data_IF_992812920061
#
_entry.id   IF_992812920061
#
_cell.length_a   1.000
_cell.length_b   1.000
_cell.length_c   1.000
_cell.angle_alpha   90.00
_cell.angle_beta   90.00
_cell.angle_gamma   90.00
#
_symmetry.space_group_name_H-M   'P 1'
#
loop_
_entity.id
_entity.type
_entity.pdbx_description
1 polymer ?
#
# COMPACT_ATOMS: atom_id res chain seq x y z
N UNK A 1 32.91 -72.13 -22.75
CA UNK A 1 33.05 -72.06 -24.01
C UNK A 1 33.27 -71.12 -25.00
N UNK A 2 33.66 -70.50 -25.61
CA UNK A 2 34.20 -70.38 -27.07
C UNK A 2 32.87 -70.60 -28.45
N UNK A 3 33.14 -69.64 -29.40
CA UNK A 3 33.55 -68.35 -29.62
C UNK A 3 32.46 -67.64 -30.90
N UNK A 4 33.43 -66.37 -31.06
CA UNK A 4 33.15 -65.75 -32.55
C UNK A 4 32.14 -66.11 -33.63
N UNK A 5 32.10 -65.64 -34.48
CA UNK A 5 32.30 -64.11 -35.28
C UNK A 5 30.75 -63.38 -35.93
N UNK A 6 31.05 -62.26 -36.86
CA UNK A 6 31.73 -61.49 -37.27
C UNK A 6 31.50 -59.97 -37.64
N UNK A 7 32.35 -58.75 -37.92
CA UNK A 7 31.96 -57.61 -38.02
C UNK A 7 31.33 -57.34 -39.42
N UNK A 8 30.97 -55.72 -39.32
CA UNK A 8 31.33 -54.73 -40.05
C UNK A 8 31.32 -53.02 -39.53
N UNK A 9 31.56 -52.14 -39.80
CA UNK A 9 31.22 -51.22 -40.37
C UNK A 9 31.36 -50.17 -41.13
N UNK A 10 31.84 -48.68 -41.27
CA UNK A 10 32.34 -48.11 -40.30
C UNK A 10 31.45 -46.08 -40.30
N UNK A 11 32.12 -45.42 -39.82
CA UNK A 11 31.83 -43.90 -39.65
C UNK A 11 30.97 -42.85 -40.16
N UNK A 12 30.68 -41.79 -39.17
CA UNK A 12 31.63 -40.82 -38.53
C UNK A 12 31.36 -39.32 -38.71
N UNK A 13 30.98 -38.78 -37.43
CA UNK A 13 31.57 -37.38 -37.39
C UNK A 13 29.56 -36.41 -36.75
N UNK A 14 29.43 -36.04 -35.82
CA UNK A 14 28.25 -34.75 -36.01
C UNK A 14 27.91 -34.10 -34.80
N UNK A 15 29.02 -34.20 -33.61
CA UNK A 15 28.43 -32.94 -32.01
C UNK A 15 28.12 -31.89 -32.77
N UNK A 16 26.78 -31.34 -32.04
CA UNK A 16 26.48 -29.89 -31.82
C UNK A 16 25.80 -29.71 -30.76
N UNK A 17 26.29 -29.03 -29.53
CA UNK A 17 25.64 -28.14 -28.27
C UNK A 17 24.30 -27.70 -29.23
N UNK A 18 23.43 -27.81 -28.44
CA UNK A 18 21.64 -26.74 -28.18
C UNK A 18 22.31 -26.17 -27.49
N UNK A 19 22.76 -24.85 -27.19
CA UNK A 19 22.46 -23.72 -26.47
C UNK A 19 20.94 -23.05 -26.39
N UNK A 20 20.72 -22.16 -25.35
CA UNK A 20 19.69 -21.69 -25.41
C UNK A 20 19.54 -19.76 -26.26
N UNK A 21 18.56 -20.45 -26.96
CA UNK A 21 18.32 -18.70 -27.72
C UNK A 21 17.15 -17.95 -26.71
N UNK A 22 17.77 -17.21 -26.42
CA UNK A 22 16.70 -15.45 -26.21
C UNK A 22 16.14 -15.09 -27.25
N UNK A 23 14.93 -14.90 -26.87
CA UNK A 23 14.12 -13.41 -27.96
C UNK A 23 14.39 -11.96 -27.35
N UNK A 24 16.21 -11.98 -28.19
CA UNK A 24 16.26 -10.73 -28.00
C UNK A 24 16.20 -9.78 -29.22
N UNK A 25 15.26 -9.25 -29.89
CA UNK A 25 15.15 -8.53 -31.33
C UNK A 25 13.78 -7.34 -30.53
N UNK A 26 13.93 -6.16 -31.30
CA UNK A 26 14.99 -5.38 -31.95
C UNK A 26 14.80 -4.27 -31.99
N UNK A 27 15.58 -3.30 -31.67
CA UNK A 27 15.17 -1.64 -31.80
C UNK A 27 15.35 -0.78 -32.76
N UNK A 28 14.68 -1.04 -34.01
CA UNK A 28 14.85 0.09 -35.05
C UNK A 28 13.92 -1.04 -36.48
N UNK A 29 13.32 0.37 -37.39
CA UNK A 29 13.46 1.68 -37.46
C UNK A 29 12.51 1.87 -38.04
N UNK A 30 11.71 3.46 -37.85
CA UNK A 30 12.12 3.98 -39.08
C UNK A 30 11.83 5.55 -38.61
N UNK A 31 12.20 6.41 -39.32
CA UNK A 31 12.94 7.86 -39.14
C UNK A 31 12.08 8.49 -40.59
N UNK A 32 11.57 9.91 -40.58
CA UNK A 32 11.42 10.17 -41.76
C UNK A 32 9.79 10.54 -42.39
N UNK A 33 8.92 11.30 -42.06
CA UNK A 33 8.33 12.17 -42.68
C UNK A 33 8.68 13.55 -41.98
N UNK A 34 8.49 14.60 -43.04
CA UNK A 34 8.85 15.75 -42.67
C UNK A 34 7.38 16.80 -42.69
N UNK A 35 7.48 18.19 -41.63
CA UNK A 35 6.52 18.59 -41.71
C UNK A 35 5.58 19.67 -42.19
N UNK A 36 4.32 19.19 -41.37
CA UNK A 36 2.90 20.44 -41.45
C UNK A 36 2.83 20.36 -40.11
N UNK A 37 2.35 22.10 -39.61
CA UNK A 37 1.91 23.12 -40.38
C UNK A 37 1.65 23.87 -38.95
N UNK A 38 2.08 24.85 -38.80
CA UNK A 38 1.78 25.54 -37.55
C UNK A 38 0.32 26.68 -37.72
N UNK A 39 -0.33 26.23 -37.03
CA UNK A 39 -1.36 26.99 -37.11
C UNK A 39 -2.36 27.19 -35.88
N UNK A 40 -1.98 28.57 -35.18
CA UNK A 40 -2.66 29.25 -33.81
C UNK A 40 -4.21 29.93 -33.69
N UNK A 41 -4.72 29.42 -32.98
CA UNK A 41 -6.10 30.04 -33.04
C UNK A 41 -5.75 31.28 -31.73
N UNK A 42 -5.89 32.01 -31.92
CA UNK A 42 -6.38 33.37 -30.91
C UNK A 42 -7.86 34.04 -30.87
N UNK A 43 -7.49 34.10 -29.69
CA UNK A 43 -9.52 34.14 -29.65
C UNK A 43 -9.93 36.16 -29.42
N UNK A 44 -11.19 35.47 -30.01
CA UNK A 44 -11.94 36.47 -30.02
C UNK A 44 -13.36 36.75 -29.89
N UNK A 45 -14.41 37.58 -29.56
CA UNK A 45 -15.53 37.99 -29.55
C UNK A 45 -16.39 36.14 -29.59
N UNK A 46 -17.89 36.49 -28.92
CA UNK A 46 -18.46 37.67 -27.84
C UNK A 46 -19.54 37.37 -27.35
N UNK A 47 -20.59 38.28 -26.30
CA UNK A 47 -21.56 37.64 -25.23
C UNK A 47 -22.37 37.46 -26.22
N UNK A 48 -23.48 36.51 -26.16
CA UNK A 48 -24.71 36.71 -25.87
C UNK A 48 -25.28 35.21 -25.08
N UNK A 49 -26.97 34.97 -24.59
CA UNK A 49 -27.37 33.82 -24.15
C UNK A 49 -27.30 33.67 -22.66
N UNK A 50 -27.47 34.66 -21.82
CA UNK A 50 -27.96 33.83 -20.39
C UNK A 50 -29.57 34.33 -20.97
N UNK A 51 -30.57 33.36 -20.66
CA UNK A 51 -31.94 33.34 -20.28
C UNK A 51 -32.28 32.64 -19.11
N UNK A 52 -32.88 33.46 -18.18
CA UNK A 52 -34.10 32.04 -17.06
C UNK A 52 -35.22 31.96 -17.81
N UNK A 53 -35.86 30.63 -17.32
CA UNK A 53 -37.27 30.95 -16.82
C UNK A 53 -37.54 31.46 -15.36
N UNK A 54 -38.15 32.32 -14.81
CA UNK A 54 -38.52 32.14 -13.13
C UNK A 54 -39.82 31.65 -12.57
N UNK A 55 -39.90 31.21 -11.11
CA UNK A 55 -40.82 30.42 -10.50
C UNK A 55 -41.17 31.60 -9.74
N UNK A 56 -42.47 31.88 -8.97
CA UNK A 56 -42.52 32.88 -8.02
C UNK A 56 -43.03 32.48 -6.79
N UNK A 57 -42.61 34.02 -6.07
CA UNK A 57 -42.52 34.19 -4.63
C UNK A 57 -43.91 34.21 -3.69
N UNK A 58 -43.59 33.26 -2.56
CA UNK A 58 -44.72 33.45 -1.60
C UNK A 58 -44.26 34.68 -0.24
N UNK A 59 -45.37 35.09 0.21
CA UNK A 59 -44.84 36.42 1.18
C UNK A 59 -44.83 35.74 2.93
N UNK A 60 -43.80 36.37 3.40
CA UNK A 60 -43.45 36.93 4.73
C UNK A 60 -44.38 36.36 6.11
N UNK A 61 -43.93 36.09 7.24
CA UNK A 61 -44.61 36.73 8.22
C UNK A 61 -43.46 36.58 9.71
N UNK A 62 -43.53 37.74 10.27
CA UNK A 62 -42.72 37.79 11.47
C UNK A 62 -42.47 37.31 12.69
N UNK A 63 -41.64 36.93 13.36
CA UNK A 63 -41.22 36.56 14.57
C UNK A 63 -40.07 37.32 15.97
N UNK A 64 -40.71 37.58 16.72
CA UNK A 64 -39.24 38.69 17.19
C UNK A 64 -38.14 38.13 17.90
N UNK A 65 -37.01 38.65 18.46
CA UNK A 65 -36.31 37.71 19.08
C UNK A 65 -36.56 38.59 20.91
N UNK A 66 -35.73 38.15 21.78
CA UNK A 66 -34.64 38.54 22.38
C UNK A 66 -33.91 37.77 23.03
N UNK A 67 -32.63 38.48 23.33
CA UNK A 67 -31.45 38.08 24.63
C UNK A 67 -31.18 36.80 25.12
N UNK A 68 -29.82 35.92 25.18
CA UNK A 68 -28.34 36.05 25.33
C UNK A 68 -27.74 36.67 26.39
N UNK A 69 -26.13 36.30 25.55
CA UNK A 69 -25.20 36.35 26.51
C UNK A 69 -23.82 36.38 26.05
N UNK A 70 -22.78 37.25 26.36
CA UNK A 70 -21.88 37.55 26.40
C UNK A 70 -20.69 36.88 26.72
N UNK A 71 -19.40 36.46 26.08
CA UNK A 71 -18.27 36.95 27.07
C UNK A 71 -17.05 36.18 26.07
N UNK A 72 -16.40 37.11 25.44
CA UNK A 72 -14.99 37.01 25.17
C UNK A 72 -14.28 35.72 24.49
N UNK A 73 -14.09 35.88 23.35
CA UNK A 73 -12.69 35.08 23.02
C UNK A 73 -11.94 36.01 22.88
N UNK A 74 -10.72 35.48 23.16
CA UNK A 74 -9.14 35.88 22.49
C UNK A 74 -9.13 35.30 21.32
N UNK A 75 -8.62 36.64 20.10
CA UNK A 75 -8.17 36.16 18.89
C UNK A 75 -6.89 35.90 19.18
N UNK A 76 -6.61 34.03 18.25
CA UNK A 76 -5.80 33.71 18.04
C UNK A 76 -5.53 33.48 16.92
N UNK A 77 -5.22 34.59 15.67
CA UNK A 77 -4.97 34.39 14.04
C UNK A 77 -4.40 32.82 13.62
N UNK A 78 -4.94 31.58 13.71
CA UNK A 78 -4.35 30.89 13.19
C UNK A 78 -5.05 30.57 11.78
N UNK A 79 -4.44 30.25 10.69
CA UNK A 79 -5.05 29.41 9.53
C UNK A 79 -5.59 28.55 9.41
N UNK A 80 -6.52 28.60 8.89
CA UNK A 80 -7.92 27.67 9.37
C UNK A 80 -7.97 26.41 8.21
N UNK A 81 -7.12 25.35 8.48
CA UNK A 81 -6.79 24.56 7.94
C UNK A 81 -7.22 23.46 9.10
N UNK A 82 -8.49 23.30 8.46
CA UNK A 82 -9.99 22.72 9.12
C UNK A 82 -9.35 21.14 9.61
N UNK A 83 -9.76 20.59 10.59
CA UNK A 83 -8.97 19.19 11.39
C UNK A 83 -9.74 18.29 10.67
N UNK A 84 -8.49 18.06 9.53
CA UNK A 84 -8.58 16.58 8.54
C UNK A 84 -7.65 15.59 9.04
N UNK A 85 -6.43 16.34 9.65
CA UNK A 85 -5.31 15.70 9.75
C UNK A 85 -4.90 15.86 11.68
N UNK A 86 -5.84 14.89 12.60
CA UNK A 86 -6.06 15.15 13.83
C UNK A 86 -5.55 13.76 13.99
N UNK A 87 -4.29 13.27 15.09
CA UNK A 87 -4.12 12.45 15.09
C UNK A 87 -3.42 12.06 16.65
N UNK A 88 -4.66 12.83 17.81
CA UNK A 88 -4.21 12.66 19.46
C UNK A 88 -3.47 11.25 20.00
N UNK A 89 -3.82 10.33 19.21
CA UNK A 89 -2.95 8.86 19.65
C UNK A 89 -2.14 8.88 19.17
N UNK A 90 -1.15 9.77 18.67
CA UNK A 90 0.61 9.70 17.60
C UNK A 90 0.67 10.72 17.52
N UNK A 91 1.52 11.75 18.06
CA UNK A 91 1.58 13.53 18.33
C UNK A 91 3.29 13.30 16.92
N UNK A 92 3.80 12.28 17.37
CA UNK A 92 5.14 12.06 16.46
C UNK A 92 4.88 12.37 15.22
N UNK A 93 3.87 11.28 14.70
CA UNK A 93 2.81 11.52 13.24
C UNK A 93 2.31 12.75 12.84
N UNK A 94 1.20 13.37 13.90
CA UNK A 94 1.26 14.72 13.74
C UNK A 94 2.14 15.58 13.03
N UNK A 95 3.57 15.89 13.97
CA UNK A 95 4.61 16.81 14.05
C UNK A 95 4.95 16.23 12.62
N UNK A 96 4.90 15.37 11.83
CA UNK A 96 5.42 15.09 10.19
C UNK A 96 4.26 15.73 9.47
N UNK A 97 3.21 15.06 9.56
CA UNK A 97 2.31 16.29 8.57
C UNK A 97 2.25 17.15 8.62
N UNK A 98 2.20 18.08 9.94
CA UNK A 98 2.71 19.18 10.22
C UNK A 98 3.67 19.47 9.37
N UNK A 99 4.90 19.36 9.79
CA UNK A 99 6.06 19.59 8.70
C UNK A 99 5.73 19.60 7.50
N UNK A 100 5.41 18.66 6.98
CA UNK A 100 4.60 18.19 5.23
C UNK A 100 3.78 19.67 4.88
N UNK A 101 2.56 20.02 5.67
CA UNK A 101 1.68 20.91 5.39
C UNK A 101 2.69 22.47 5.16
N UNK A 102 3.52 22.49 6.28
CA UNK A 102 4.70 23.78 6.57
C UNK A 102 4.97 23.56 5.10
N UNK A 103 5.95 22.81 4.81
CA UNK A 103 6.33 22.65 3.34
C UNK A 103 6.19 22.96 2.22
N UNK A 104 4.16 22.59 2.01
CA UNK A 104 3.76 22.50 1.21
C UNK A 104 3.18 24.14 0.97
N UNK A 105 3.28 25.04 1.84
CA UNK A 105 2.98 26.38 2.35
C UNK A 105 3.83 27.56 2.04
N UNK A 106 5.21 27.12 2.39
CA UNK A 106 6.22 27.66 1.90
C UNK A 106 6.55 27.02 0.50
N UNK A 107 6.34 26.19 -0.32
CA UNK A 107 6.62 25.82 -1.58
C UNK A 107 7.36 24.50 -2.04
N UNK A 108 7.50 24.03 -0.73
CA UNK A 108 8.30 22.80 -0.93
C UNK A 108 7.33 21.27 -1.58
N UNK A 109 6.69 20.88 -2.99
CA UNK A 109 6.12 19.87 -2.85
C UNK A 109 6.40 19.32 -2.97
N UNK A 110 6.01 17.93 -2.99
CA UNK A 110 6.03 15.95 -2.91
C UNK A 110 6.51 16.45 -4.40
N UNK A 111 7.20 15.84 -4.27
CA UNK A 111 7.55 14.75 -6.07
C UNK A 111 7.54 13.91 -6.65
N UNK A 112 6.94 13.56 -8.05
CA UNK A 112 6.14 13.05 -8.41
C UNK A 112 7.53 11.72 -8.47
N UNK A 113 7.16 9.96 -7.80
CA UNK A 113 8.05 8.89 -8.18
C UNK A 113 7.93 8.21 -9.77
N UNK A 114 9.05 8.41 -10.20
CA UNK A 114 8.86 8.40 -11.73
C UNK A 114 8.72 6.65 -12.06
N UNK A 115 9.62 5.99 -11.36
CA UNK A 115 10.14 4.38 -11.33
C UNK A 115 8.28 4.08 -10.95
N UNK A 116 7.46 4.39 -9.95
CA UNK A 116 6.33 3.61 -9.57
C UNK A 116 5.12 3.46 -9.96
N UNK A 117 3.92 2.96 -9.59
CA UNK A 117 2.63 3.02 -9.72
C UNK A 117 1.74 4.50 -9.98
N UNK A 118 1.57 4.80 -11.25
CA UNK A 118 0.47 6.22 -11.60
C UNK A 118 0.18 7.35 -11.21
N UNK A 119 0.59 7.09 -9.46
CA UNK A 119 0.23 8.16 -8.03
C UNK A 119 0.66 8.27 -6.69
N UNK A 120 1.91 7.92 -6.92
CA UNK A 120 2.60 8.15 -5.83
C UNK A 120 3.83 9.26 -5.73
N UNK A 121 4.13 9.98 -4.26
CA UNK A 121 4.57 11.09 -3.99
C UNK A 121 5.92 10.90 -3.02
N UNK A 122 7.00 11.50 -3.09
CA UNK A 122 7.68 11.42 -2.18
C UNK A 122 7.31 13.13 -1.88
N UNK A 123 7.01 13.32 -0.18
CA UNK A 123 6.51 14.40 0.80
C UNK A 123 7.68 14.51 1.13
N UNK A 124 8.44 15.83 1.38
CA UNK A 124 9.58 16.60 1.76
C UNK A 124 9.36 17.64 3.30
N UNK A 125 10.10 17.73 3.74
CA UNK A 125 9.78 18.93 4.77
C UNK A 125 10.88 20.04 4.25
N UNK A 126 10.79 21.25 4.95
CA UNK A 126 11.28 22.39 4.78
C UNK A 126 12.77 22.42 4.00
N UNK A 127 12.65 21.82 4.85
CA UNK A 127 14.48 21.50 4.27
C UNK A 127 14.63 20.51 2.98
N UNK A 128 13.86 20.02 2.34
CA UNK A 128 14.21 19.31 1.16
C UNK A 128 14.16 17.70 1.09
N UNK A 129 14.08 17.22 3.07
CA UNK A 129 14.41 16.12 3.24
C UNK A 129 13.22 15.12 2.96
N UNK A 130 13.14 13.75 2.50
CA UNK A 130 12.12 13.20 2.17
C UNK A 130 11.46 12.87 3.65
N UNK A 131 10.43 12.95 3.12
CA UNK A 131 9.86 12.75 5.28
C UNK A 131 8.73 11.70 5.07
N UNK A 132 8.03 11.06 3.72
CA UNK A 132 7.23 10.08 3.73
C UNK A 132 6.67 9.80 2.18
N UNK A 133 5.92 8.77 1.49
CA UNK A 133 5.31 8.45 0.20
C UNK A 133 3.70 9.02 0.65
N UNK A 134 3.35 9.66 -0.01
CA UNK A 134 1.66 9.69 -0.31
C UNK A 134 1.52 9.20 -1.68
N UNK A 135 0.17 8.73 -1.25
CA UNK A 135 -0.82 7.59 -2.81
C UNK A 135 -2.09 8.03 -2.66
N UNK A 136 -2.07 9.07 -3.51
CA UNK A 136 -3.65 9.55 -3.27
C UNK A 136 -4.59 8.71 -4.26
N UNK A 137 -5.93 8.22 -3.15
CA UNK A 137 -6.99 7.85 -3.62
C UNK A 137 -7.26 7.97 -5.32
N UNK A 138 -7.61 9.27 -5.61
CA UNK A 138 -7.92 9.95 -6.83
C UNK A 138 -6.81 9.02 -8.14
N UNK A 139 -5.65 9.00 -7.68
CA UNK A 139 -4.57 8.51 -8.50
C UNK A 139 -3.98 7.29 -8.52
N UNK A 140 -4.88 6.35 -8.19
CA UNK A 140 -5.03 4.91 -8.20
C UNK A 140 -4.77 4.27 -9.16
N UNK A 141 -4.17 2.96 -9.61
CA UNK A 141 -5.21 2.35 -10.58
C UNK A 141 -6.19 2.12 -11.51
N UNK A 142 -7.84 2.46 -10.73
CA UNK A 142 -8.69 2.86 -10.89
C UNK A 142 -9.34 4.67 -10.51
N UNK A 143 -8.71 5.08 -10.30
CA UNK A 143 -8.75 6.18 -9.67
C UNK A 143 -9.00 6.79 -11.05
N UNK A 144 -10.46 7.87 -10.54
CA UNK A 144 -10.96 8.55 -12.14
C UNK A 144 -9.67 9.39 -12.20
N UNK A 145 -8.53 10.13 -11.41
CA UNK A 145 -7.88 11.15 -12.26
C UNK A 145 -6.20 10.29 -11.83
N UNK A 146 -6.55 8.65 -12.43
CA UNK A 146 -5.47 8.27 -12.83
C UNK A 146 -4.55 8.65 -14.53
N UNK A 147 -3.58 8.96 -14.09
CA UNK A 147 -3.09 10.00 -14.95
C UNK A 147 -2.11 9.14 -16.60
N UNK A 148 -2.41 7.63 -16.10
CA UNK A 148 -1.72 6.42 -17.19
C UNK A 148 -3.22 6.02 -17.91
N UNK A 149 -3.80 6.51 -18.40
CA UNK A 149 -5.29 6.79 -19.70
C UNK A 149 -5.20 5.19 -20.32
N UNK A 150 -4.03 4.48 -20.65
CA UNK A 150 -4.46 3.49 -21.38
C UNK A 150 -4.91 2.15 -20.34
N UNK A 151 -4.69 2.30 -19.04
CA UNK A 151 -5.87 1.22 -17.85
C UNK A 151 -7.30 1.27 -18.65
N UNK A 152 -7.59 2.41 -18.39
CA UNK A 152 -9.03 3.05 -18.95
C UNK A 152 -9.41 2.35 -20.27
N UNK A 153 -8.35 2.15 -20.93
CA UNK A 153 -9.22 1.85 -22.71
C UNK A 153 -8.79 0.06 -22.74
N UNK A 154 -8.21 -0.25 -21.95
CA UNK A 154 -7.85 -1.57 -21.82
C UNK A 154 -9.21 -2.34 -20.64
N UNK A 155 -9.49 -1.87 -19.55
CA UNK A 155 -10.82 -1.50 -18.90
C UNK A 155 -11.91 -1.65 -19.91
N UNK A 156 -11.77 -1.34 -21.22
CA UNK A 156 -13.22 -1.41 -22.35
C UNK A 156 -13.20 -2.48 -22.99
N UNK A 157 -12.05 -3.00 -23.42
CA UNK A 157 -11.95 -4.19 -24.51
C UNK A 157 -11.56 -4.94 -23.78
N UNK A 158 -11.30 -5.64 -22.31
CA UNK A 158 -11.08 -7.16 -21.80
C UNK A 158 -11.30 -7.11 -20.08
N UNK A 159 -12.22 -7.25 -19.93
CA UNK A 159 -12.78 -7.06 -18.67
C UNK A 159 -12.47 -8.29 -17.56
N UNK A 160 -12.63 -9.32 -18.21
CA UNK A 160 -12.29 -10.36 -17.50
C UNK A 160 -10.26 -10.62 -17.70
N UNK A 161 -9.40 -10.02 -18.22
CA UNK A 161 -8.05 -9.64 -18.26
C UNK A 161 -7.24 -8.50 -16.73
N UNK A 162 -8.22 -7.26 -17.04
CA UNK A 162 -7.54 -6.32 -16.23
C UNK A 162 -8.45 -5.87 -14.61
N UNK A 163 -7.72 -6.83 -13.65
CA UNK A 163 -8.16 -6.61 -12.45
C UNK A 163 -7.54 -7.17 -11.34
N UNK A 164 -7.61 -7.16 -10.20
CA UNK A 164 -7.26 -8.41 -9.58
C UNK A 164 -9.08 -8.19 -8.36
N UNK A 165 -9.43 -9.74 -9.49
CA UNK A 165 -11.07 -9.70 -9.26
C UNK A 165 -11.08 -10.20 -7.48
N UNK A 166 -10.46 -10.31 -7.11
CA UNK A 166 -10.61 -10.59 -5.86
C UNK A 166 -10.46 -9.41 -4.62
N UNK A 167 -9.95 -8.23 -5.13
CA UNK A 167 -9.91 -7.01 -4.58
C UNK A 167 -10.78 -6.11 -4.80
N UNK A 168 -11.17 -5.22 -3.57
CA UNK A 168 -11.88 -4.17 -4.11
C UNK A 168 -11.52 -2.83 -4.98
N UNK A 169 -11.85 -2.19 -5.67
CA UNK A 169 -10.98 -1.00 -6.46
C UNK A 169 -10.99 -0.09 -5.53
N UNK A 170 -10.17 0.93 -5.98
CA UNK A 170 -9.55 2.18 -5.82
C UNK A 170 -9.91 2.46 -3.96
N UNK A 171 -9.53 1.56 -3.22
CA UNK A 171 -8.89 1.26 -1.97
C UNK A 171 -7.70 1.01 -1.75
N UNK A 172 -6.69 1.35 -2.14
CA UNK A 172 -5.43 1.02 -2.38
C UNK A 172 -4.75 1.55 -0.63
N UNK A 173 -5.34 2.85 -1.02
CA UNK A 173 -5.00 3.52 0.21
C UNK A 173 -5.25 3.52 1.53
N UNK A 174 -5.86 2.51 1.72
CA UNK A 174 -7.08 1.88 3.08
C UNK A 174 -5.96 0.31 3.18
N UNK A 175 -5.52 0.00 2.44
CA UNK A 175 -4.87 -1.53 2.46
C UNK A 175 -3.27 -1.20 2.82
N UNK A 176 -3.07 0.44 2.28
CA UNK A 176 -1.75 0.14 2.84
C UNK A 176 -1.80 0.92 4.33
N UNK A 177 -2.96 2.03 4.89
CA UNK A 177 -2.82 1.74 6.73
C UNK A 177 -3.19 0.90 7.12
N UNK A 178 -3.82 0.05 6.43
CA UNK A 178 -4.55 -1.34 7.68
C UNK A 178 -3.53 -2.51 7.53
N UNK A 179 -2.38 -2.08 6.64
CA UNK A 179 -1.07 -3.17 6.50
C UNK A 179 -0.66 -2.68 8.21
N UNK A 180 -0.16 -1.42 8.20
CA UNK A 180 0.58 -0.32 9.54
C UNK A 180 -0.40 -0.91 10.24
N UNK A 181 -1.84 -0.90 10.58
CA UNK A 181 -2.72 -1.24 11.45
C UNK A 181 -2.51 -2.41 12.14
N UNK A 182 -2.11 -3.91 11.31
CA UNK A 182 -1.59 -4.94 11.92
C UNK A 182 -0.77 -5.33 12.22
N UNK A 183 0.12 -4.40 11.48
CA UNK A 183 1.47 -4.29 11.88
C UNK A 183 1.77 -4.06 13.12
N UNK A 184 0.84 -2.96 13.84
CA UNK A 184 1.34 -2.41 15.27
C UNK A 184 0.33 -2.93 16.08
N UNK A 185 -0.81 -3.68 15.93
CA UNK A 185 -1.97 -4.25 16.94
C UNK A 185 -0.93 -6.24 16.99
N UNK A 186 0.05 -6.83 16.12
CA UNK A 186 0.56 -7.94 16.42
C UNK A 186 1.68 -7.45 16.81
N UNK A 187 2.63 -6.60 16.78
CA UNK A 187 4.05 -5.59 17.07
C UNK A 187 5.13 -6.30 16.32
N UNK A 188 4.95 -6.14 15.39
CA UNK A 188 6.24 -6.77 14.32
C UNK A 188 7.19 -5.86 13.75
N UNK A 189 6.64 -4.66 13.47
CA UNK A 189 8.08 -3.41 13.37
C UNK A 189 8.20 -3.53 12.21
N UNK A 190 7.86 -4.51 10.88
CA UNK A 190 8.08 -3.99 9.73
C UNK A 190 7.57 -3.16 8.61
N UNK A 191 6.21 -2.78 9.15
CA UNK A 191 5.77 -2.23 8.39
C UNK A 191 6.03 -0.15 8.77
N UNK A 192 6.76 0.51 7.94
CA UNK A 192 6.89 1.68 8.14
C UNK A 192 4.87 2.70 8.29
N UNK A 193 5.94 3.08 9.48
CA UNK A 193 3.88 3.81 10.31
C UNK A 193 3.49 4.26 9.13
N UNK A 194 2.22 3.93 8.64
CA UNK A 194 0.90 4.57 7.37
C UNK A 194 -0.41 4.61 7.87
N UNK A 195 -0.66 5.77 7.34
CA UNK A 195 -2.17 6.47 7.99
C UNK A 195 -2.81 7.17 6.50
N UNK A 196 -3.92 7.27 6.94
CA UNK A 196 -4.57 7.84 5.41
C UNK A 196 -4.91 9.69 6.44
N UNK A 197 -4.44 10.48 5.37
CA UNK A 197 -3.81 11.45 5.59
C UNK A 197 -4.37 12.35 4.00
N UNK A 198 -4.84 13.93 4.20
CA UNK A 198 -5.61 14.84 3.40
C UNK A 198 -4.38 15.81 3.01
N UNK A 199 -4.24 15.49 1.92
CA UNK A 199 -3.11 16.81 1.56
C UNK A 199 -3.53 17.35 0.48
N UNK A 200 -3.13 18.88 -0.10
CA UNK A 200 -3.45 19.89 -0.98
C UNK A 200 -2.15 19.95 -1.75
N UNK A 201 -1.47 19.83 -3.26
CA UNK A 201 -0.39 20.50 -3.39
C UNK A 201 -0.47 20.34 -5.32
N UNK A 202 0.09 21.73 -5.55
CA UNK A 202 0.17 21.93 -7.04
C UNK A 202 0.81 20.74 -7.69
N UNK A 203 1.70 19.63 -7.47
CA UNK A 203 2.25 19.07 -8.05
C UNK A 203 1.21 17.64 -8.34
N UNK A 204 -0.12 17.41 -7.26
CA UNK A 204 -0.83 16.45 -7.35
C UNK A 204 -1.87 16.59 -9.02
N UNK A 205 -2.29 15.49 -9.65
CA UNK A 205 -2.97 15.39 -10.43
C UNK A 205 -4.51 15.78 -10.48
N UNK A 206 -4.45 17.24 -10.69
CA UNK A 206 -5.99 17.51 -10.70
C UNK A 206 -6.27 18.17 -11.57
N UNK A 207 -8.31 18.09 -11.94
CA UNK A 207 -8.75 18.25 -13.01
C UNK A 207 -8.97 19.88 -13.63
N UNK A 208 -8.84 20.28 -14.60
CA UNK A 208 -8.58 21.57 -15.53
C UNK A 208 -9.79 22.19 -14.67
N UNK A 209 -10.77 21.50 -13.94
CA UNK A 209 -11.90 22.46 -13.52
C UNK A 209 -11.14 22.79 -12.30
N UNK A 210 -10.70 22.26 -11.52
CA UNK A 210 -10.10 22.28 -10.30
C UNK A 210 -8.99 23.47 -9.81
N UNK A 211 -7.94 23.24 -10.79
CA UNK A 211 -7.45 24.34 -11.24
C UNK A 211 -7.69 25.81 -11.58
N UNK A 212 -8.47 25.34 -12.03
CA UNK A 212 -9.52 27.14 -12.87
C UNK A 212 -10.12 27.54 -11.80
N UNK A 213 -10.75 26.35 -10.63
CA UNK A 213 -11.52 27.13 -9.65
C UNK A 213 -10.52 27.67 -8.33
N UNK A 214 -9.20 26.26 -8.40
CA UNK A 214 -8.66 26.99 -7.52
C UNK A 214 -7.51 28.75 -7.61
N UNK A 215 -7.59 28.93 -9.03
CA UNK A 215 -6.99 30.34 -9.29
C UNK A 215 -7.65 31.18 -9.39
N UNK A 216 -9.42 31.13 -9.72
CA UNK A 216 -10.28 31.82 -9.52
C UNK A 216 -10.56 32.63 -7.74
N UNK A 217 -10.44 31.65 -7.15
CA UNK A 217 -10.71 31.78 -5.68
C UNK A 217 -9.60 32.96 -5.39
N UNK A 218 -8.19 32.51 -5.64
CA UNK A 218 -7.26 33.25 -4.78
C UNK A 218 -7.14 34.47 -5.54
N UNK A 219 -7.56 34.66 -6.92
CA UNK A 219 -7.38 35.91 -7.81
C UNK A 219 -8.72 36.60 -7.00
N UNK A 220 -10.11 36.14 -6.90
CA UNK A 220 -11.20 37.21 -6.13
C UNK A 220 -10.79 37.15 -4.76
N UNK A 221 -9.90 36.77 -3.90
CA UNK A 221 -9.41 36.46 -2.30
C UNK A 221 -8.51 38.18 -2.52
N UNK A 222 -7.40 38.39 -3.77
CA UNK A 222 -6.42 38.98 -3.89
C UNK A 222 -7.08 40.25 -4.33
N UNK A 223 -8.04 40.04 -5.31
CA UNK A 223 -8.73 41.75 -5.79
C UNK A 223 -9.84 42.23 -5.23
N UNK A 224 -10.38 41.40 -4.73
CA UNK A 224 -11.77 41.42 -4.04
C UNK A 224 -11.71 40.90 -2.36
N UNK A 225 -11.08 41.46 -1.33
CA UNK A 225 -10.71 40.58 0.22
C UNK A 225 -12.34 40.33 0.71
N UNK A 226 -13.59 41.17 0.35
CA UNK A 226 -15.02 41.38 0.82
C UNK A 226 -15.77 40.29 0.42
N UNK A 227 -14.84 39.27 -0.79
CA UNK A 227 -15.65 38.83 -1.80
C UNK A 227 -14.92 37.26 -1.05
N UNK A 228 -13.88 37.58 -1.48
CA UNK A 228 -13.00 36.68 -0.73
C UNK A 228 -12.74 35.71 0.44
N UNK A 229 -13.12 36.55 1.86
CA UNK A 229 -13.30 36.09 3.06
C UNK A 229 -14.74 35.26 3.28
N UNK A 230 -15.57 35.10 1.99
CA UNK A 230 -17.09 34.21 1.92
C UNK A 230 -16.40 32.72 1.41
N UNK A 231 -14.95 32.60 0.75
CA UNK A 231 -14.61 31.00 0.55
C UNK A 231 -13.81 30.49 1.59
N UNK A 232 -14.77 29.51 2.13
CA UNK A 232 -14.77 29.03 3.60
C UNK A 232 -13.76 28.43 3.13
N UNK A 233 -12.96 27.87 1.75
CA UNK A 233 -11.43 26.95 1.28
C UNK A 233 -11.23 27.81 -0.07
N UNK A 234 -10.17 28.56 0.47
CA UNK A 234 -9.05 29.03 -0.94
C UNK A 234 -8.28 28.44 -1.25
N UNK A 235 -7.41 27.67 -2.59
CA UNK A 235 -6.99 26.63 -2.85
C UNK A 235 -7.53 25.46 -3.72
N UNK A 236 -6.53 24.43 -3.83
CA UNK A 236 -6.75 23.36 -4.45
C UNK A 236 -7.57 22.32 -2.77
N UNK A 237 -8.30 21.73 -3.45
CA UNK A 237 -9.16 20.47 -2.70
C UNK A 237 -8.23 19.62 -2.27
N UNK A 238 -8.23 19.52 -0.50
CA UNK A 238 -6.96 17.91 -0.34
C UNK A 238 -7.68 16.66 -0.94
N UNK A 239 -6.45 15.86 -1.51
CA UNK A 239 -6.91 14.17 -1.81
C UNK A 239 -7.04 13.80 -0.65
N UNK A 240 -7.31 12.87 -0.10
CA UNK A 240 -7.23 11.65 0.71
C UNK A 240 -6.54 10.44 -0.07
N UNK A 241 -5.12 10.35 1.14
CA UNK A 241 -4.49 8.71 0.31
C UNK A 241 -3.69 8.50 1.92
N UNK A 242 -2.95 7.28 1.84
CA UNK A 242 -2.02 6.63 2.73
C UNK A 242 -1.06 7.68 2.33
N UNK A 243 -0.42 8.23 3.88
CA UNK A 243 0.48 8.99 3.78
C UNK A 243 1.56 7.94 4.98
N UNK A 244 3.14 6.99 3.99
CA UNK A 244 3.84 5.92 4.23
C UNK A 244 4.54 6.98 5.14
N UNK A 245 5.36 6.91 6.42
CA UNK A 245 6.77 7.30 6.53
C UNK A 245 7.77 6.49 5.59
N UNK A 246 8.86 7.60 5.11
CA UNK A 246 10.21 7.52 4.98
C UNK A 246 11.12 6.73 5.34
N UNK A 247 12.07 5.47 4.94
CA UNK A 247 13.11 5.02 5.60
C UNK A 247 14.13 5.01 4.87
N UNK A 248 15.39 5.50 5.96
CA UNK A 248 16.33 5.69 5.16
C UNK A 248 17.87 4.66 5.31
N UNK A 249 18.36 4.41 4.21
CA UNK A 249 19.30 3.62 4.56
C UNK A 249 18.98 2.24 4.24
N UNK A 250 17.67 1.94 3.49
CA UNK A 250 16.92 0.98 3.16
C UNK A 250 17.44 0.58 1.41
N UNK A 251 17.42 -0.68 0.69
CA UNK A 251 17.98 -1.18 -0.67
C UNK A 251 16.80 -2.44 -0.28
N UNK A 252 16.31 -2.39 -2.17
CA UNK A 252 15.31 -3.82 -2.18
C UNK A 252 15.99 -4.98 -1.80
N UNK A 253 15.17 -5.89 -1.53
CA UNK A 253 15.47 -6.85 -0.58
C UNK A 253 16.37 -7.84 -1.74
N UNK A 254 15.98 -7.72 -3.14
CA UNK A 254 16.66 -8.46 -3.86
C UNK A 254 17.62 -8.07 -4.39
N UNK A 255 18.13 -6.75 -4.11
CA UNK A 255 19.57 -6.93 -3.84
C UNK A 255 20.30 -7.12 -3.17
N UNK A 256 20.18 -7.19 -1.83
CA UNK A 256 20.86 -7.60 -0.43
C UNK A 256 21.00 -9.02 -0.57
N UNK A 257 19.74 -9.82 -1.17
CA UNK A 257 19.95 -11.50 -1.06
C UNK A 257 20.65 -12.24 -2.16
N UNK A 258 21.00 -11.27 -3.02
CA UNK A 258 22.19 -11.66 -4.26
C UNK A 258 23.55 -11.47 -3.36
N UNK A 259 23.29 -10.22 -2.86
CA UNK A 259 25.04 -10.46 -2.14
C UNK A 259 25.48 -11.19 -1.16
N UNK A 260 23.65 -11.74 -0.03
CA UNK A 260 23.65 -12.66 0.96
C UNK A 260 24.37 -14.29 0.36
N UNK A 261 23.69 -14.45 -1.16
CA UNK A 261 24.17 -15.77 -1.46
C UNK A 261 25.96 -15.72 -2.10
N UNK A 262 26.27 -14.33 -2.33
CA UNK A 262 27.64 -14.75 -2.72
C UNK A 262 29.20 -14.30 -1.34
N UNK A 263 28.43 -13.69 -0.76
CA UNK A 263 28.91 -13.22 1.26
C UNK A 263 27.74 -13.77 1.86
N UNK A 264 28.24 -14.97 2.54
CA UNK A 264 26.86 -15.29 3.59
C UNK A 264 27.28 -14.32 4.76
N UNK A 265 25.77 -13.91 5.19
CA UNK A 265 25.83 -13.45 6.93
C UNK A 265 26.82 -14.20 7.72
N UNK A 266 26.68 -13.52 8.88
CA UNK A 266 27.69 -14.27 10.47
C UNK A 266 26.36 -14.84 10.89
N UNK A 267 26.65 -15.88 11.60
CA UNK A 267 25.58 -16.69 12.28
C UNK A 267 24.31 -15.52 12.93
N UNK A 268 24.72 -14.69 13.89
CA UNK A 268 23.80 -14.07 14.61
C UNK A 268 23.04 -13.13 13.68
N UNK A 269 23.62 -12.19 12.94
CA UNK A 269 22.94 -11.30 11.81
C UNK A 269 21.74 -12.51 11.12
N UNK A 270 22.34 -13.17 10.43
CA UNK A 270 21.16 -14.74 9.26
C UNK A 270 20.54 -14.68 10.44
N UNK A 271 20.48 -15.17 11.62
CA UNK A 271 19.18 -14.84 12.74
C UNK A 271 18.24 -13.93 12.88
N UNK A 272 18.75 -12.56 12.90
CA UNK A 272 18.17 -11.48 13.13
C UNK A 272 17.53 -11.15 11.78
N UNK A 273 17.88 -11.74 10.44
CA UNK A 273 17.35 -11.78 9.04
C UNK A 273 16.13 -12.78 9.31
N UNK A 274 16.21 -13.61 9.61
CA UNK A 274 15.35 -15.18 9.47
C UNK A 274 13.94 -14.34 10.43
N UNK A 275 14.41 -13.93 12.18
CA UNK A 275 13.52 -13.49 12.83
C UNK A 275 12.44 -12.26 11.83
N UNK A 276 13.29 -11.08 11.73
CA UNK A 276 12.84 -9.81 10.59
C UNK A 276 11.83 -10.86 9.23
N UNK A 277 12.30 -11.65 8.46
CA UNK A 277 11.61 -12.55 7.55
C UNK A 277 10.38 -13.29 8.17
N UNK A 278 10.22 -14.09 9.31
CA UNK A 278 9.03 -14.43 9.22
C UNK A 278 8.05 -13.46 10.25
N UNK A 279 8.69 -12.41 10.81
CA UNK A 279 7.56 -11.04 10.82
C UNK A 279 7.16 -10.79 9.37
N UNK A 280 7.68 -10.32 8.08
CA UNK A 280 7.25 -10.14 7.38
C UNK A 280 5.89 -11.52 6.40
N UNK A 281 6.31 -12.62 6.83
CA UNK A 281 5.59 -13.92 6.41
C UNK A 281 4.18 -13.61 7.10
N UNK A 282 4.75 -13.48 8.13
CA UNK A 282 3.08 -13.01 9.28
C UNK A 282 2.10 -12.21 8.89
N UNK A 283 2.75 -10.76 8.59
CA UNK A 283 2.18 -9.88 7.80
C UNK A 283 1.23 -10.57 6.75
N UNK A 284 2.42 -10.44 5.50
CA UNK A 284 1.39 -11.17 4.35
C UNK A 284 0.42 -11.99 4.30
N UNK A 285 0.87 -12.97 5.47
CA UNK A 285 -0.42 -13.67 5.20
C UNK A 285 -1.92 -13.49 5.72
N UNK A 286 -1.57 -12.76 7.22
CA UNK A 286 -2.71 -12.29 7.69
C UNK A 286 -3.42 -11.35 6.90
N UNK A 287 -2.75 -10.34 6.30
CA UNK A 287 -3.68 -9.49 5.65
C UNK A 287 -3.57 -10.45 3.69
N UNK A 288 -3.48 -11.28 3.23
CA UNK A 288 -3.01 -11.92 2.19
C UNK A 288 -2.75 -11.25 1.41
N UNK A 289 -1.77 -10.55 1.03
CA UNK A 289 -0.99 -9.64 0.33
C UNK A 289 -0.90 -9.90 -1.03
N UNK A 290 -1.40 -9.48 -2.39
CA UNK A 290 -1.19 -10.37 -3.33
C UNK A 290 -0.16 -9.68 -4.47
N UNK A 291 0.94 -8.65 -4.43
CA UNK A 291 1.83 -8.11 -5.12
C UNK A 291 2.80 -8.04 -4.12
N UNK A 292 3.38 -9.10 -3.02
CA UNK A 292 4.99 -8.90 -2.46
C UNK A 292 5.60 -9.82 -3.16
N UNK A 293 6.66 -8.93 -4.18
CA UNK A 293 7.92 -9.44 -4.97
C UNK A 293 8.74 -8.87 -3.83
N UNK A 294 10.33 -8.94 -4.65
CA UNK A 294 11.05 -9.09 -3.73
C UNK A 294 12.22 -7.80 -4.14
N UNK A 295 11.34 -7.09 -4.45
CA UNK A 295 11.58 -5.52 -4.70
C UNK A 295 10.19 -4.79 -3.87
N UNK A 296 8.90 -5.51 -3.71
CA UNK A 296 7.95 -4.64 -3.01
C UNK A 296 8.03 -5.29 -1.42
N UNK A 297 9.56 -5.38 -0.83
CA UNK A 297 10.46 -5.02 0.65
C UNK A 297 11.70 -4.93 0.41
N UNK A 298 12.16 -4.31 1.73
CA UNK A 298 13.29 -3.57 1.67
C UNK A 298 14.16 -4.15 2.74
N UNK A 299 15.53 -4.55 2.76
CA UNK A 299 16.29 -4.38 4.01
C UNK A 299 17.33 -3.51 3.85
N UNK A 300 17.68 -3.27 5.57
CA UNK A 300 18.40 -2.47 5.79
C UNK A 300 19.91 -3.21 6.27
N UNK A 301 20.87 -3.00 5.91
CA UNK A 301 21.74 -3.84 6.87
C UNK A 301 22.99 -3.15 7.13
N UNK A 302 23.44 -2.55 8.29
CA UNK A 302 24.70 -1.92 8.28
C UNK A 302 25.18 -3.07 9.43
N UNK A 303 26.56 -2.88 8.77
CA UNK A 303 27.96 -3.73 8.95
C UNK A 303 28.74 -3.07 10.23
N UNK A 304 28.87 -4.25 11.44
CA UNK A 304 29.36 -3.20 12.65
C UNK A 304 30.77 -3.38 12.36
N UNK A 305 31.34 -2.11 12.16
CA UNK A 305 32.86 -2.17 12.32
C UNK A 305 33.91 -1.63 10.68
N UNK A 306 34.59 -1.07 11.03
CA UNK A 306 35.92 -1.02 9.46
C UNK A 306 35.05 -0.09 8.42
N UNK A 307 34.88 0.90 8.76
CA UNK A 307 34.45 2.50 7.80
C UNK A 307 34.67 3.74 9.01
N UNK A 308 36.26 4.67 8.61
CA UNK A 308 35.88 5.50 8.96
C UNK A 308 36.40 6.04 10.59
N UNK A 309 36.52 5.77 11.50
CA UNK A 309 37.04 5.78 12.74
C UNK A 309 38.99 6.14 12.70
N UNK A 310 39.68 7.13 13.09
CA UNK A 310 40.83 7.25 13.04
C UNK A 310 41.49 7.33 14.76
N UNK A 311 42.73 6.42 15.16
CA UNK A 311 42.83 6.19 16.05
C UNK A 311 42.67 7.29 17.23
N UNK A 312 42.57 6.78 18.17
CA UNK A 312 42.52 7.60 19.75
C UNK A 312 42.20 6.52 20.97
N UNK A 313 43.20 6.37 21.63
CA UNK A 313 42.47 5.69 23.07
C UNK A 313 41.58 5.90 23.84
N UNK A 314 40.89 5.32 24.03
CA UNK A 314 39.83 4.96 25.46
C UNK A 314 39.45 3.38 25.58
N UNK A 315 40.25 3.18 26.64
CA UNK A 315 39.88 1.65 27.69
C UNK A 315 38.75 2.05 28.45
N UNK A 316 37.19 1.41 28.07
CA UNK A 316 36.44 0.86 29.00
C UNK A 316 34.98 -0.07 28.04
N UNK A 317 34.31 -0.44 28.35
CA UNK A 317 33.93 -1.73 28.10
C UNK A 317 33.41 -1.77 27.09
N UNK A 318 33.11 -3.04 26.48
CA UNK A 318 32.58 -3.61 24.40
C UNK A 318 31.29 -3.06 24.54
N UNK A 319 31.24 -2.41 23.94
CA UNK A 319 29.80 -1.64 23.66
C UNK A 319 29.98 -2.10 22.30
N UNK A 320 29.28 -3.71 21.87
CA UNK A 320 29.00 -4.80 21.10
C UNK A 320 28.68 -4.00 19.62
N UNK A 321 29.20 -3.66 18.60
CA UNK A 321 29.20 -2.98 17.43
C UNK A 321 28.78 -4.54 16.67
N UNK A 322 27.60 -4.73 16.59
CA UNK A 322 26.65 -5.54 16.03
C UNK A 322 26.30 -5.17 15.05
N UNK A 323 26.42 -6.19 13.81
CA UNK A 323 26.05 -6.06 12.63
C UNK A 323 24.43 -5.71 12.26
N UNK A 324 23.86 -4.83 12.69
CA UNK A 324 22.15 -4.43 12.48
C UNK A 324 21.69 -4.89 11.30
N UNK A 325 20.64 -6.14 10.82
CA UNK A 325 19.67 -6.02 9.94
C UNK A 325 18.39 -5.85 10.07
N UNK A 326 17.46 -5.10 9.25
CA UNK A 326 15.87 -4.72 9.70
C UNK A 326 15.26 -4.76 7.73
N UNK A 327 13.90 -5.37 8.12
CA UNK A 327 13.39 -5.14 6.89
C UNK A 327 12.08 -4.04 7.04
N UNK A 328 11.97 -3.45 6.11
CA UNK A 328 10.63 -2.59 5.98
C UNK A 328 9.52 -3.11 4.83
N UNK A 329 8.62 -3.30 4.96
CA UNK A 329 7.42 -4.19 4.47
C UNK A 329 6.23 -2.54 3.57
N UNK A 330 7.09 -2.00 2.39
CA UNK A 330 6.20 -0.92 1.16
C UNK A 330 5.45 -1.86 0.55
N UNK A 331 5.04 -0.69 -0.08
CA UNK A 331 3.95 -0.98 -1.21
C UNK A 331 3.01 -2.02 -0.81
N UNK A 332 2.27 -1.77 0.01
CA UNK A 332 0.79 -2.90 0.89
C UNK A 332 -0.37 -2.75 0.04
N UNK A 333 -0.67 -1.81 -0.67
CA UNK A 333 -2.12 -1.03 -1.69
C UNK A 333 -2.51 -1.95 -1.97
N UNK A 334 -1.91 -3.91 -2.50
CA UNK A 334 -2.82 -4.88 -2.80
C UNK A 334 -3.08 -5.99 -2.35
N UNK A 335 -3.75 -5.50 -0.78
CA UNK A 335 -3.95 -6.69 0.41
C UNK A 335 -5.57 -6.61 0.59
N UNK A 336 -5.92 -7.68 1.54
CA UNK A 336 -7.25 -7.33 1.85
C UNK A 336 -8.19 -8.21 1.34
N UNK A 337 -8.18 -9.04 0.15
CA UNK A 337 -9.01 -9.60 -0.88
C UNK A 337 -10.35 -10.17 0.24
N UNK A 338 -11.30 -9.91 -0.65
CA UNK A 338 -12.95 -10.26 -0.33
C UNK A 338 -13.11 -11.59 -0.73
N UNK A 339 -12.37 -12.45 -1.32
CA UNK A 339 -11.92 -13.70 -1.86
C UNK A 339 -10.80 -14.20 -1.15
N UNK A 340 -10.60 -15.39 -1.83
CA UNK A 340 -9.70 -16.03 -2.54
C UNK A 340 -9.32 -16.02 -3.95
N UNK A 341 -7.63 -15.91 -4.58
CA UNK A 341 -7.27 -15.77 -5.50
C UNK A 341 -8.54 -17.26 -6.57
N UNK A 342 -8.76 -17.10 -7.45
CA UNK A 342 -9.30 -17.94 -8.24
C UNK A 342 -7.99 -18.55 -8.41
N UNK A 343 -8.01 -20.49 -8.98
CA UNK A 343 -6.32 -20.99 -9.34
C UNK A 343 -6.09 -20.40 -10.72
N UNK A 344 -6.73 -19.73 -12.05
CA UNK A 344 -5.61 -19.96 -13.22
C UNK A 344 -4.93 -17.89 -12.86
N UNK A 345 -4.96 -17.49 -11.50
CA UNK A 345 -4.23 -16.01 -11.06
C UNK A 345 -3.77 -16.59 -9.48
N UNK A 346 -3.34 -17.09 -9.41
CA UNK A 346 -3.13 -17.75 -7.42
C UNK A 346 -2.54 -16.57 -6.63
N UNK A 347 -2.16 -15.48 -7.02
CA UNK A 347 -1.09 -14.12 -6.45
C UNK A 347 -0.49 -15.18 -5.46
N UNK A 348 0.90 -15.34 -5.68
CA UNK A 348 2.02 -16.22 -5.06
C UNK A 348 2.58 -14.91 -4.21
N UNK A 349 3.27 -15.35 -3.11
CA UNK A 349 4.17 -14.72 -2.06
C UNK A 349 5.64 -14.96 -2.64
N UNK A 350 6.16 -14.02 -3.19
CA UNK A 350 7.44 -14.61 -4.17
C UNK A 350 8.25 -14.81 -3.12
N UNK A 351 8.05 -14.29 -1.80
CA UNK A 351 9.52 -15.08 -0.45
C UNK A 351 9.15 -16.65 -0.60
N UNK A 352 8.20 -17.04 -1.00
CA UNK A 352 7.96 -18.40 -0.59
C UNK A 352 8.58 -19.38 -1.65
N UNK A 353 9.77 -18.79 -2.26
CA UNK A 353 10.62 -19.40 -2.98
C UNK A 353 12.01 -19.21 -1.79
N UNK A 354 12.25 -18.73 -1.69
CA UNK A 354 13.51 -18.37 -1.30
C UNK A 354 13.68 -19.14 -0.10
N UNK A 355 15.16 -19.81 0.50
CA UNK A 355 15.62 -20.55 1.24
C UNK A 355 15.33 -20.23 2.78
N UNK A 356 15.48 -18.97 2.73
CA UNK A 356 14.95 -18.53 4.52
C UNK A 356 13.14 -19.35 4.85
N UNK A 357 12.07 -18.85 3.44
CA UNK A 357 10.90 -19.80 3.65
C UNK A 357 10.69 -21.36 3.89
N UNK A 358 12.06 -21.51 3.74
CA UNK A 358 12.30 -23.48 4.50
C UNK A 358 12.05 -23.94 5.91
N UNK A 359 12.45 -22.58 6.50
CA UNK A 359 13.22 -22.67 7.81
C UNK A 359 11.92 -22.79 8.35
N UNK A 360 11.68 -23.48 9.47
CA UNK A 360 10.41 -23.78 10.61
C UNK A 360 10.25 -22.47 11.03
N UNK A 361 9.10 -21.50 11.54
CA UNK A 361 8.88 -20.67 12.25
C UNK A 361 9.81 -20.83 13.38
N UNK A 362 10.87 -20.10 13.74
CA UNK A 362 11.28 -19.02 15.42
C UNK A 362 10.46 -19.36 16.49
N UNK A 363 11.14 -19.79 17.83
CA UNK A 363 10.02 -19.70 18.56
C UNK A 363 9.84 -18.38 19.28
N UNK A 364 10.37 -17.71 19.10
CA UNK A 364 10.71 -15.84 18.83
C UNK A 364 9.29 -15.62 18.60
N UNK A 365 8.96 -15.79 17.33
CA UNK A 365 8.02 -15.21 16.30
C UNK A 365 6.61 -16.17 16.68
N UNK A 366 6.67 -17.18 16.98
CA UNK A 366 5.60 -18.26 17.72
C UNK A 366 5.13 -17.55 19.40
N UNK A 367 5.88 -17.13 20.25
CA UNK A 367 5.52 -16.57 21.09
C UNK A 367 4.69 -14.93 20.96
N UNK A 368 5.37 -14.78 20.54
CA UNK A 368 5.33 -13.58 20.05
C UNK A 368 3.63 -12.61 19.40
N UNK A 369 3.25 -13.71 18.40
CA UNK A 369 2.17 -13.84 17.29
C UNK A 369 1.16 -14.60 17.98
N UNK A 370 1.24 -16.01 18.26
CA UNK A 370 0.17 -17.30 18.77
C UNK A 370 -0.34 -17.17 19.95
N UNK A 371 0.19 -16.09 20.90
CA UNK A 371 -0.51 -15.53 22.15
C UNK A 371 -1.71 -14.78 21.52
N UNK A 372 -1.52 -14.20 20.56
CA UNK A 372 -2.79 -12.87 20.24
C UNK A 372 -3.35 -13.50 18.92
N UNK A 373 -3.12 -14.22 18.22
CA UNK A 373 -3.79 -14.84 17.14
C UNK A 373 -4.20 -15.91 17.87
N UNK A 374 -4.30 -16.76 18.84
CA UNK A 374 -5.08 -17.56 19.59
C UNK A 374 -6.08 -17.14 20.14
N UNK A 375 -6.19 -16.10 20.57
CA UNK A 375 -7.12 -15.41 21.40
C UNK A 375 -8.07 -14.64 20.27
N UNK A 376 -9.43 -15.24 20.62
CA UNK A 376 -10.84 -14.47 19.66
C UNK A 376 -11.35 -13.00 20.00
N UNK A 377 -10.41 -12.82 20.98
CA UNK A 377 -11.21 -11.48 21.52
C UNK A 377 -10.16 -10.44 20.46
N UNK A 378 -8.88 -10.43 20.94
CA UNK A 378 -7.65 -10.04 19.56
C UNK A 378 -8.40 -10.03 18.28
N UNK A 379 -8.90 -10.86 17.84
CA UNK A 379 -9.06 -10.83 16.19
C UNK A 379 -10.56 -10.62 16.02
N UNK A 380 -11.37 -10.34 17.05
CA UNK A 380 -12.54 -9.29 16.93
C UNK A 380 -12.28 -7.98 16.88
N UNK A 381 -11.18 -7.35 17.83
CA UNK A 381 -10.66 -6.32 18.42
C UNK A 381 -10.02 -5.83 16.77
N UNK A 382 -9.15 -6.75 16.22
CA UNK A 382 -8.75 -6.45 15.46
C UNK A 382 -9.45 -6.48 13.96
N UNK A 383 -10.43 -7.19 13.85
CA UNK A 383 -11.42 -6.86 12.84
C UNK A 383 -12.35 -5.32 13.04
N UNK A 384 -12.75 -5.05 14.44
CA UNK A 384 -13.32 -3.68 14.96
C UNK A 384 -12.43 -2.90 14.75
N UNK A 385 -11.01 -2.62 14.66
CA UNK A 385 -10.19 -1.75 14.29
C UNK A 385 -10.17 -1.55 12.45
N UNK A 386 -9.86 -2.33 11.69
CA UNK A 386 -10.18 -2.49 10.58
C UNK A 386 -11.61 -1.85 9.90
N UNK A 387 -12.69 -2.32 10.96
CA UNK A 387 -13.65 -1.72 10.55
C UNK A 387 -14.37 -0.19 10.14
N UNK A 388 -13.52 0.29 11.95
CA UNK A 388 -13.44 1.96 12.02
C UNK A 388 -12.10 2.60 11.00
N UNK A 389 -11.41 2.05 10.30
CA UNK A 389 -10.50 2.39 9.43
C UNK A 389 -11.15 2.22 7.84
N UNK A 390 -11.55 1.60 7.54
CA UNK A 390 -12.24 1.12 6.23
C UNK A 390 -13.93 1.65 6.49
N UNK A 391 -14.58 2.07 7.25
CA UNK A 391 -15.84 2.74 7.15
C UNK A 391 -15.58 4.05 6.80
N UNK A 392 -14.35 4.68 6.51
CA UNK A 392 -13.99 6.17 6.26
C UNK A 392 -14.04 6.18 4.69
N UNK A 393 -14.26 5.07 4.21
CA UNK A 393 -14.38 5.68 2.77
C UNK A 393 -16.05 5.43 2.00
N UNK A 394 -16.41 6.60 1.45
CA UNK A 394 -17.57 6.97 0.79
C UNK A 394 -17.85 5.74 -0.09
N UNK A 395 -17.27 4.89 -0.52
CA UNK A 395 -17.54 3.54 -1.28
C UNK A 395 -17.55 2.51 -0.26
N UNK A 396 -17.54 2.53 0.95
CA UNK A 396 -17.90 1.49 1.86
C UNK A 396 -19.02 0.71 1.87
N UNK A 397 -18.86 -0.75 1.65
CA UNK A 397 -19.73 -1.70 1.77
C UNK A 397 -19.53 -3.03 2.69
N UNK A 398 -20.42 -2.82 4.14
CA UNK A 398 -19.97 -3.67 4.78
C UNK A 398 -20.28 -5.01 4.80
N UNK A 399 -20.92 -5.82 3.65
CA UNK A 399 -21.00 -7.03 2.97
C UNK A 399 -19.51 -7.47 2.40
N UNK A 400 -19.18 -6.61 1.97
CA UNK A 400 -17.93 -7.30 1.13
C UNK A 400 -16.81 -6.69 2.14
N UNK A 401 -16.68 -5.93 3.17
CA UNK A 401 -15.68 -6.00 4.35
C UNK A 401 -16.38 -7.14 5.11
N UNK A 402 -16.95 -8.09 5.53
CA UNK A 402 -17.34 -8.98 5.85
C UNK A 402 -16.49 -10.17 5.51
N UNK A 403 -16.33 -9.82 4.03
CA UNK A 403 -15.87 -11.11 3.11
C UNK A 403 -14.48 -10.97 2.92
N UNK A 404 -13.75 -9.67 3.28
CA UNK A 404 -12.48 -9.21 3.74
C UNK A 404 -12.04 -10.01 5.06
N UNK A 405 -12.51 -9.71 6.00
CA UNK A 405 -12.49 -10.19 7.20
C UNK A 405 -12.77 -11.69 7.17
N UNK A 406 -13.73 -12.84 6.41
CA UNK A 406 -13.51 -13.80 6.86
C UNK A 406 -12.41 -14.53 5.81
N UNK A 407 -12.09 -13.81 4.73
CA UNK A 407 -10.69 -14.49 4.60
C UNK A 407 -9.52 -14.07 5.68
N UNK A 408 -9.24 -12.86 6.27
CA UNK A 408 -8.46 -12.68 6.98
C UNK A 408 -8.84 -13.95 8.29
N UNK A 409 -10.11 -13.85 9.30
CA UNK A 409 -9.92 -15.01 9.60
C UNK A 409 -9.83 -16.51 9.26
N UNK A 410 -9.70 -16.61 8.15
CA UNK A 410 -8.94 -18.45 7.30
C UNK A 410 -7.64 -18.01 7.28
N UNK A 411 -7.48 -16.96 6.65
CA UNK A 411 -5.38 -16.77 7.44
C UNK A 411 -4.97 -17.00 8.74
N UNK A 412 -5.44 -16.15 9.59
CA UNK A 412 -5.36 -16.33 10.78
C UNK A 412 -5.27 -17.50 11.37
N UNK A 413 -6.61 -18.32 10.86
CA UNK A 413 -6.75 -19.98 11.55
C UNK A 413 -5.31 -20.89 11.28
N UNK A 414 -5.19 -20.87 9.38
CA UNK A 414 -4.22 -21.70 9.07
C UNK A 414 -2.73 -21.35 9.99
N UNK A 415 -2.10 -20.04 10.35
CA UNK A 415 -1.02 -19.79 10.30
C UNK A 415 -0.97 -19.61 12.11
N UNK A 416 -2.18 -19.61 13.14
CA UNK A 416 -2.19 -20.80 13.97
C UNK A 416 -1.74 -21.73 14.21
N UNK A 417 -2.52 -22.65 13.17
CA UNK A 417 -2.42 -23.89 13.31
C UNK A 417 -1.07 -24.48 12.82
N UNK A 418 -0.19 -23.60 11.96
CA UNK A 418 1.10 -23.68 11.34
C UNK A 418 2.12 -23.69 12.40
N UNK A 419 2.00 -22.46 13.23
CA UNK A 419 2.71 -22.14 14.34
C UNK A 419 2.46 -22.80 15.60
N UNK A 420 1.39 -23.39 15.78
CA UNK A 420 1.25 -24.45 16.80
C UNK A 420 1.89 -25.97 16.28
N UNK A 421 2.19 -26.23 15.11
CA UNK A 421 2.85 -27.46 14.64
C UNK A 421 3.80 -27.11 14.20
N UNK A 422 5.03 -26.02 14.23
CA UNK A 422 5.81 -25.68 14.57
C UNK A 422 6.78 -25.86 12.65
N UNK A 423 5.72 -25.53 11.70
CA UNK A 423 5.90 -25.65 10.12
C UNK A 423 7.00 -24.26 9.69
N UNK A 424 7.12 -24.34 8.33
CA UNK A 424 7.80 -23.52 7.93
C UNK A 424 7.08 -22.20 7.23
N UNK A 425 7.53 -21.22 6.21
CA UNK A 425 6.75 -20.42 5.64
C UNK A 425 6.14 -20.84 4.41
N UNK A 426 6.70 -22.00 3.53
CA UNK A 426 6.65 -22.67 2.57
C UNK A 426 5.46 -23.41 2.56
N UNK A 427 5.35 -24.39 3.57
CA UNK A 427 4.50 -25.76 4.18
C UNK A 427 3.12 -24.38 4.85
N UNK A 428 3.12 -23.27 5.11
CA UNK A 428 1.88 -22.59 5.51
C UNK A 428 1.45 -22.10 4.48
N UNK A 429 2.09 -21.82 3.27
CA UNK A 429 1.41 -21.17 2.07
C UNK A 429 1.24 -22.65 0.84
N UNK A 430 1.03 -23.83 1.17
CA UNK A 430 0.79 -24.88 1.04
C UNK A 430 -0.20 -25.46 1.72
N UNK A 431 -0.84 -24.86 2.87
CA UNK A 431 -2.06 -24.92 3.86
C UNK A 431 -3.37 -24.63 2.60
N UNK A 432 -4.19 -26.08 2.79
CA UNK A 432 -6.11 -25.55 1.81
C UNK A 432 -6.12 -24.25 2.52
N UNK A 433 -6.97 -23.55 1.55
CA UNK A 433 -7.38 -22.03 1.53
C UNK A 433 -8.91 -22.34 2.67
N UNK A 434 -9.19 -21.34 3.60
CA UNK A 434 -9.89 -21.55 4.69
C UNK A 434 -10.41 -20.35 4.65
N UNK A 435 -12.11 -20.37 4.58
CA UNK A 435 -13.07 -19.04 5.16
C UNK A 435 -13.47 -19.36 6.26
N UNK A 436 -13.61 -18.39 6.84
CA UNK A 436 -14.47 -18.43 8.30
C UNK A 436 -15.35 -17.05 8.73
N UNK A 437 -16.93 -17.71 8.02
CA UNK A 437 -17.76 -16.86 8.08
C UNK A 437 -18.30 -16.83 9.44
N UNK A 438 -18.63 -15.66 10.40
CA UNK A 438 -19.52 -15.05 11.23
C UNK A 438 -21.19 -15.24 10.74
N UNK A 439 -21.72 -16.04 11.53
CA UNK A 439 -23.38 -16.73 11.33
C UNK A 439 -23.61 -14.98 12.35
N UNK A 440 -24.09 -14.36 11.31
CA UNK A 440 -25.41 -13.22 12.15
C UNK A 440 -26.95 -14.17 12.26
N UNK A 441 -26.94 -13.95 13.39
CA UNK A 441 -28.06 -14.30 14.06
C UNK A 441 -29.46 -13.96 13.67
N UNK A 442 -30.35 -14.58 12.77
CA UNK A 442 -31.71 -13.78 12.03
C UNK A 442 -32.14 -13.78 13.45
N UNK A 443 -33.61 -12.53 13.02
CA UNK A 443 -34.14 -12.13 13.69
C UNK A 443 -35.47 -13.32 14.52
N UNK A 444 -35.02 -13.72 15.61
CA UNK A 444 -35.69 -14.32 16.31
C UNK A 444 -35.73 -14.06 18.41
N UNK A 445 -36.41 -14.62 18.88
CA UNK A 445 -36.33 -14.37 20.04
C UNK A 445 -35.31 -15.04 21.11
N UNK A 446 -35.07 -14.48 22.04
CA UNK A 446 -34.16 -15.17 23.17
C UNK A 446 -32.66 -15.00 22.85
N UNK A 447 -31.51 -14.17 23.24
CA UNK A 447 -30.23 -14.07 23.07
C UNK A 447 -29.61 -14.84 24.22
N UNK A 448 -28.84 -15.44 23.04
CA UNK A 448 -27.34 -16.23 24.15
C UNK A 448 -26.44 -15.99 22.82
N UNK A 449 -25.43 -15.30 23.63
CA UNK A 449 -24.76 -14.74 22.27
C UNK A 449 -23.57 -15.55 21.74
N UNK A 450 -23.76 -16.97 21.60
CA UNK A 450 -22.92 -17.86 20.45
C UNK A 450 -22.50 -17.45 19.22
N UNK A 451 -21.65 -16.67 18.97
CA UNK A 451 -20.80 -16.46 17.75
C UNK A 451 -20.74 -17.84 16.88
N UNK A 452 -21.52 -17.90 15.98
CA UNK A 452 -21.16 -19.47 15.80
C UNK A 452 -20.65 -19.29 14.11
N UNK A 453 -18.98 -19.98 13.97
CA UNK A 453 -18.39 -19.46 12.85
C UNK A 453 -18.40 -20.65 12.22
N UNK A 454 -18.18 -20.31 11.06
CA UNK A 454 -18.71 -21.60 9.74
C UNK A 454 -17.13 -21.38 9.14
N UNK A 455 -16.49 -22.68 8.93
CA UNK A 455 -15.36 -23.02 8.62
C UNK A 455 -15.81 -23.55 7.02
N UNK A 456 -15.27 -22.63 5.99
CA UNK A 456 -14.88 -23.38 4.04
C UNK A 456 -13.93 -23.86 3.94
N UNK A 457 -13.62 -25.15 3.99
CA UNK A 457 -12.37 -25.25 3.06
C UNK A 457 -12.80 -25.42 1.57
N UNK A 458 -11.84 -24.90 0.88
CA UNK A 458 -11.57 -24.41 -0.70
C UNK A 458 -10.69 -25.76 -1.15
N UNK A 459 -11.33 -26.94 -1.14
CA UNK A 459 -10.86 -28.37 -1.52
C UNK A 459 -10.89 -28.71 -2.83
N UNK A 460 -10.55 -27.68 -3.74
CA UNK A 460 -10.70 -28.32 -5.37
C UNK A 460 -9.14 -28.57 -5.28
N UNK A 461 -8.56 -29.88 -6.10
CA UNK A 461 -7.21 -30.14 -6.64
C UNK A 461 -7.12 -29.31 -8.22
N UNK A 462 -5.12 -28.56 -7.51
CA UNK A 462 -5.58 -27.53 -8.94
C UNK A 462 -5.02 -28.28 -10.21
N UNK A 463 -6.07 -27.40 -11.32
CA UNK A 463 -6.09 -28.50 -12.95
C UNK A 463 -5.13 -28.90 -13.50
N UNK A 464 -3.66 -28.25 -13.09
CA UNK A 464 -2.73 -29.36 -13.76
C UNK A 464 -1.58 -29.56 -12.35
N UNK A 465 -2.03 -30.98 -11.76
CA UNK A 465 -1.42 -31.57 -11.07
C UNK A 465 -1.11 -32.99 -11.62
N UNK A 466 -0.98 -33.03 -12.84
CA UNK A 466 0.18 -33.92 -13.76
C UNK A 466 0.58 -33.41 -14.37
N UNK A 467 2.40 -33.40 -14.64
CA UNK A 467 3.28 -33.33 -15.47
C UNK A 467 4.81 -33.53 -14.77
#
# INVERSE_FOLDING_TARGET
>A
QKASCRKTGPSSKGERIRQQLHPRLCFRALRRVSPLGWMEPQPQAALQLFRHPALPAIASRSGSSPSGWSSRTHSTSGTNSGGFNHFPEDPEFADIIQRAEQAIENGVFPERISQGSSGSYFVKDEKRKIIGVFKPKSEEPYGHLNPKWTKYFHKLCCPCCFGRGCLLPNQGYLSEAAASLVDTKLGLGVVPKTKVVYLASETFHYSAIDRAKSRGKKYALEKVPKVGRRFHRVGLPPKVGSFQLFVEGYHEADHWLRRFEAEPLPENTRKQLQSQFERLVVLDYVIRNTDRGNDNWLIKYEKGGTEGREEKDAEWPESCSESCIKIAAIDNGLAFPFKHPDEWRAYPFHWAWLPQAKVAFSQETRDLVLSRLSDMNFVQDLCEDLYELFKTDKGFDKTMFERQMSVMRGQVLNLTQALKGGKSPIQLVQMPRVVVERRSGGQGRVVTLSNAFTQTFHCKQPFFSSW
#
